data_IF_044248730200
#
_entry.id   IF_044248730200
#
_cell.length_a   1.000
_cell.length_b   1.000
_cell.length_c   1.000
_cell.angle_alpha   90.00
_cell.angle_beta   90.00
_cell.angle_gamma   90.00
#
_symmetry.space_group_name_H-M   'P 1'
#
loop_
_entity.id
_entity.type
_entity.pdbx_description
1 polymer ?
#
# COMPACT_ATOMS: atom_id res chain seq x y z
N UNK A 1 6.14 -35.47 18.66
CA UNK A 1 5.16 -35.40 17.16
C UNK A 1 6.00 -34.27 16.18
N UNK A 2 6.86 -34.59 15.23
CA UNK A 2 7.64 -33.96 14.58
C UNK A 2 7.04 -32.73 13.91
N UNK A 3 7.39 -31.51 14.04
CA UNK A 3 6.86 -30.42 12.85
C UNK A 3 7.74 -31.10 11.73
N UNK A 4 6.79 -31.37 10.80
CA UNK A 4 7.00 -31.60 9.09
C UNK A 4 7.93 -30.32 8.67
N UNK A 5 9.19 -30.29 8.98
CA UNK A 5 9.84 -29.29 8.31
C UNK A 5 9.89 -29.27 6.95
N UNK A 6 9.05 -29.09 5.92
CA UNK A 6 8.54 -29.06 5.00
C UNK A 6 9.33 -27.76 4.16
N UNK A 7 10.32 -27.82 3.81
CA UNK A 7 10.85 -26.65 2.88
C UNK A 7 10.52 -25.31 2.98
N UNK A 8 11.14 -24.65 4.04
CA UNK A 8 11.04 -23.31 3.91
C UNK A 8 12.21 -22.69 2.85
N UNK A 9 11.81 -22.24 1.88
CA UNK A 9 12.63 -21.54 1.25
C UNK A 9 13.44 -20.35 1.64
N UNK A 10 14.99 -20.18 0.76
CA UNK A 10 15.54 -19.07 1.37
C UNK A 10 14.50 -17.89 1.50
N UNK A 11 13.40 -17.29 0.38
CA UNK A 11 12.68 -16.31 0.13
C UNK A 11 11.31 -16.46 1.71
N UNK A 12 10.88 -17.81 2.14
CA UNK A 12 10.63 -17.53 3.05
C UNK A 12 11.21 -17.17 4.38
N UNK A 13 12.62 -17.03 4.12
CA UNK A 13 13.40 -16.76 5.73
C UNK A 13 13.63 -15.04 5.31
N UNK A 14 13.50 -14.38 4.22
CA UNK A 14 13.48 -13.46 3.84
C UNK A 14 12.58 -12.08 3.28
N UNK A 15 12.08 -11.91 4.34
CA UNK A 15 11.00 -10.60 3.88
C UNK A 15 9.86 -10.60 4.88
N UNK A 16 9.00 -10.38 3.85
CA UNK A 16 7.30 -10.10 4.89
C UNK A 16 6.78 -11.51 5.54
N UNK A 17 7.16 -12.48 4.93
CA UNK A 17 6.93 -14.04 5.10
C UNK A 17 7.65 -14.65 6.98
N UNK A 18 8.26 -13.85 6.75
CA UNK A 18 9.19 -14.07 8.43
C UNK A 18 8.18 -13.44 9.66
N UNK A 19 7.09 -12.79 8.96
CA UNK A 19 5.65 -12.52 10.13
C UNK A 19 4.77 -13.86 10.16
N UNK A 20 4.97 -14.92 9.10
CA UNK A 20 4.33 -16.17 9.80
C UNK A 20 3.78 -16.71 10.61
N UNK A 21 2.78 -17.09 10.76
CA UNK A 21 2.18 -17.23 12.17
C UNK A 21 1.26 -18.80 12.24
N UNK A 22 1.39 -19.74 12.72
CA UNK A 22 1.01 -20.94 12.78
C UNK A 22 -0.25 -20.36 13.15
N UNK A 23 -1.32 -21.33 12.35
CA UNK A 23 -2.75 -21.45 12.82
C UNK A 23 -2.67 -19.77 12.63
N UNK A 24 -2.74 -18.93 12.09
CA UNK A 24 -3.24 -17.54 11.69
C UNK A 24 -3.31 -17.45 10.33
N UNK A 25 -4.60 -18.43 9.47
CA UNK A 25 -4.29 -18.47 8.06
C UNK A 25 -4.83 -17.24 7.55
N UNK A 26 -5.88 -15.95 8.06
CA UNK A 26 -6.20 -15.37 7.33
C UNK A 26 -5.19 -13.80 7.64
N UNK A 27 -4.61 -14.28 8.81
CA UNK A 27 -3.10 -12.85 8.48
C UNK A 27 -2.23 -13.65 7.85
N UNK A 28 -1.80 -14.83 7.38
CA UNK A 28 -0.84 -15.39 6.69
C UNK A 28 -1.51 -14.80 5.13
N UNK A 29 -2.56 -15.02 4.66
CA UNK A 29 -2.60 -14.75 3.29
C UNK A 29 -3.04 -13.54 3.06
N UNK A 30 -2.72 -12.55 4.06
CA UNK A 30 -2.66 -11.18 4.05
C UNK A 30 -1.12 -10.43 3.61
N UNK A 31 -0.23 -11.47 3.82
CA UNK A 31 1.56 -11.99 3.70
C UNK A 31 1.25 -12.00 2.64
N UNK A 32 0.96 -13.00 1.98
CA UNK A 32 1.34 -13.87 0.70
C UNK A 32 0.71 -12.16 -0.30
N UNK A 33 -0.53 -11.59 0.33
CA UNK A 33 -1.12 -10.60 -0.63
C UNK A 33 -0.19 -9.39 -0.80
N UNK A 34 0.45 -8.74 0.90
CA UNK A 34 1.89 -8.11 0.31
C UNK A 34 2.50 -8.21 -0.89
N UNK A 35 3.48 -9.71 -0.16
CA UNK A 35 4.18 -10.05 -1.41
C UNK A 35 4.09 -10.16 -3.21
N UNK A 36 2.59 -10.32 -3.23
CA UNK A 36 2.24 -10.33 -4.93
C UNK A 36 2.35 -9.26 -4.95
N UNK A 37 1.38 -7.80 -4.34
CA UNK A 37 1.56 -6.96 -5.06
C UNK A 37 2.82 -6.19 -4.63
N UNK A 38 3.78 -6.43 -4.20
CA UNK A 38 5.04 -5.85 -4.07
C UNK A 38 5.53 -6.24 -5.71
N UNK A 39 5.48 -7.71 -5.94
CA UNK A 39 5.86 -8.21 -7.05
C UNK A 39 5.68 -7.56 -8.15
N UNK A 40 4.26 -7.30 -8.33
CA UNK A 40 3.26 -6.46 -9.42
C UNK A 40 3.63 -4.78 -9.63
N UNK A 41 4.18 -4.44 -8.12
CA UNK A 41 4.06 -2.96 -8.53
C UNK A 41 5.67 -2.89 -8.55
N UNK A 42 6.66 -3.68 -8.64
CA UNK A 42 8.53 -3.61 -8.92
C UNK A 42 9.17 -3.20 -7.49
N UNK A 43 8.14 -3.21 -6.57
CA UNK A 43 8.08 -2.49 -4.63
C UNK A 43 9.45 -2.64 -4.17
N UNK A 44 10.34 -2.67 -3.82
CA UNK A 44 11.56 -3.15 -3.05
C UNK A 44 11.02 -3.47 -1.08
N UNK A 45 11.65 -4.88 -0.82
CA UNK A 45 11.69 -5.17 0.45
C UNK A 45 13.11 -4.69 1.13
N UNK A 46 13.24 -3.76 2.09
CA UNK A 46 14.80 -3.82 3.13
C UNK A 46 14.31 -4.59 4.29
N UNK A 47 14.93 -5.97 4.14
CA UNK A 47 15.06 -6.43 5.52
C UNK A 47 16.51 -5.99 5.58
N UNK A 48 17.37 -5.91 5.80
CA UNK A 48 18.67 -5.15 6.47
C UNK A 48 17.87 -4.27 7.57
N UNK A 49 17.88 -4.90 8.72
CA UNK A 49 18.15 -4.08 10.04
C UNK A 49 19.07 -4.70 10.39
N UNK A 50 19.78 -3.55 10.80
CA UNK A 50 21.50 -2.89 11.47
C UNK A 50 20.69 -3.11 13.17
N UNK A 51 21.81 -4.56 13.51
CA UNK A 51 22.09 -4.04 15.15
C UNK A 51 20.91 -3.42 16.09
N UNK A 52 20.08 -3.99 15.96
CA UNK A 52 18.59 -3.30 16.84
C UNK A 52 17.85 -4.88 17.42
N UNK A 53 18.38 -4.85 19.26
CA UNK A 53 17.47 -5.68 19.76
C UNK A 53 15.71 -6.41 19.04
N UNK A 54 15.39 -4.97 18.44
CA UNK A 54 13.65 -5.02 18.27
C UNK A 54 13.65 -5.40 16.31
N UNK A 55 14.67 -5.51 15.62
CA UNK A 55 15.01 -5.64 14.64
C UNK A 55 14.43 -6.62 13.75
N UNK A 56 13.83 -7.93 14.54
CA UNK A 56 12.68 -8.98 13.90
C UNK A 56 11.62 -8.44 13.67
N UNK A 57 11.06 -7.57 13.81
CA UNK A 57 9.58 -7.10 13.93
C UNK A 57 9.41 -5.93 13.09
N UNK A 58 10.37 -5.32 12.37
CA UNK A 58 10.06 -3.96 11.24
C UNK A 58 10.67 -4.60 9.99
N UNK A 59 10.15 -4.48 9.10
CA UNK A 59 9.94 -4.39 7.49
C UNK A 59 10.30 -2.80 6.72
N UNK A 60 10.53 -2.35 5.49
CA UNK A 60 10.30 -1.21 4.73
C UNK A 60 10.04 -1.88 3.54
N UNK A 61 8.70 -1.26 3.11
CA UNK A 61 8.21 -1.80 1.98
C UNK A 61 8.72 -0.21 0.81
N UNK A 62 9.61 -0.14 -0.18
CA UNK A 62 9.65 0.59 -1.31
C UNK A 62 8.51 0.65 -2.38
N UNK A 63 8.27 1.81 -2.29
CA UNK A 63 7.25 2.03 -3.13
C UNK A 63 7.50 3.63 -4.46
N UNK A 64 6.94 3.33 -5.47
CA UNK A 64 7.45 4.23 -6.49
C UNK A 64 5.67 4.54 -6.51
N UNK A 65 5.08 5.89 -6.25
CA UNK A 65 4.17 6.66 -7.26
C UNK A 65 4.59 6.40 -8.62
N UNK A 66 3.55 5.49 -9.75
CA UNK A 66 3.68 5.22 -10.62
C UNK A 66 4.46 6.70 -11.88
N UNK A 67 3.22 7.57 -11.58
CA UNK A 67 3.14 8.55 -12.57
C UNK A 67 3.98 9.49 -11.95
N UNK A 68 3.80 10.00 -10.81
CA UNK A 68 4.67 11.35 -10.01
C UNK A 68 6.16 10.72 -9.62
N UNK A 69 6.41 9.61 -9.54
CA UNK A 69 8.14 8.97 -9.45
C UNK A 69 8.34 9.46 -8.14
N UNK A 70 7.19 9.52 -7.26
CA UNK A 70 7.64 9.77 -5.65
C UNK A 70 7.96 8.31 -5.24
N UNK A 71 9.00 8.71 -4.31
CA UNK A 71 9.33 7.24 -3.76
C UNK A 71 8.91 7.34 -2.25
N UNK A 72 8.49 6.11 -2.11
CA UNK A 72 7.57 6.17 -0.64
C UNK A 72 8.07 5.09 0.36
N UNK A 73 8.15 5.05 1.30
CA UNK A 73 8.88 3.64 2.55
C UNK A 73 6.85 3.86 3.19
N UNK A 74 6.81 2.27 3.61
CA UNK A 74 6.34 1.98 4.05
C UNK A 74 7.12 1.27 5.23
N UNK A 75 7.13 1.65 6.62
CA UNK A 75 7.53 0.64 7.57
C UNK A 75 6.52 0.15 8.41
N UNK A 76 6.45 -1.46 8.25
CA UNK A 76 5.57 -2.22 8.98
C UNK A 76 6.18 -2.75 9.89
N UNK A 77 5.32 -2.71 11.20
CA UNK A 77 6.07 -2.99 12.58
C UNK A 77 4.56 -4.14 13.05
N UNK A 78 5.31 -5.52 13.34
CA UNK A 78 4.30 -6.76 14.01
C UNK A 78 4.85 -6.49 14.84
N UNK A 79 3.65 -7.44 15.54
CA UNK A 79 3.62 -7.33 17.47
C UNK A 79 3.30 -8.76 17.50
N UNK A 80 4.91 -9.57 17.51
CA UNK A 80 4.58 -10.96 17.60
C UNK A 80 4.21 -12.02 19.09
N UNK A 81 3.79 -10.52 20.19
CA UNK A 81 3.29 -10.78 21.03
C UNK A 81 2.14 -11.26 21.41
N UNK A 82 1.01 -10.29 20.18
CA UNK A 82 -0.27 -10.15 19.80
C UNK A 82 -0.51 -11.61 19.12
N UNK A 83 0.45 -11.95 18.18
CA UNK A 83 0.27 -12.97 17.12
C UNK A 83 0.33 -14.64 18.27
N UNK A 84 1.00 -14.58 18.83
CA UNK A 84 1.36 -15.29 19.86
C UNK A 84 -0.19 -15.70 21.26
N UNK A 85 -0.47 -14.60 21.64
CA UNK A 85 -1.84 -14.59 22.12
C UNK A 85 -2.93 -14.95 21.11
N UNK A 86 -3.35 -14.67 20.02
CA UNK A 86 -4.72 -15.21 19.10
C UNK A 86 -4.17 -16.44 18.82
N UNK A 87 -3.22 -16.84 18.11
CA UNK A 87 -2.96 -18.07 17.76
C UNK A 87 -3.43 -19.31 18.32
N UNK A 88 -3.31 -19.25 19.88
CA UNK A 88 -3.55 -20.09 20.44
C UNK A 88 -4.75 -20.92 21.21
N UNK A 89 -5.56 -19.74 20.43
CA UNK A 89 -7.07 -19.90 20.80
C UNK A 89 -8.18 -20.09 18.96
N UNK A 90 -7.28 -19.26 18.18
CA UNK A 90 -8.55 -18.47 17.31
C UNK A 90 -9.17 -19.80 16.55
N UNK A 91 -8.18 -21.13 16.24
CA UNK A 91 -8.91 -22.24 15.70
C UNK A 91 -10.14 -22.55 16.31
N UNK A 92 -10.82 -22.35 17.35
CA UNK A 92 -11.73 -22.81 18.28
C UNK A 92 -12.47 -21.64 18.25
N UNK A 93 -12.71 -20.39 16.56
CA UNK A 93 -13.61 -19.41 16.67
C UNK A 93 -13.79 -19.34 15.25
N UNK A 94 -15.01 -19.70 15.44
CA UNK A 94 -16.19 -20.02 14.07
C UNK A 94 -15.84 -18.37 13.68
N UNK A 95 -15.41 -18.22 12.82
CA UNK A 95 -14.81 -16.54 12.24
C UNK A 95 -16.49 -16.10 11.03
N UNK A 96 -17.48 -16.41 12.08
CA UNK A 96 -18.61 -15.29 11.73
C UNK A 96 -18.38 -13.56 11.85
N UNK A 97 -18.63 -12.86 11.31
CA UNK A 97 -19.02 -11.84 11.01
C UNK A 97 -18.75 -10.76 12.81
N UNK A 98 -19.81 -11.32 13.49
CA UNK A 98 -19.93 -11.04 14.92
C UNK A 98 -18.05 -11.07 15.43
N UNK A 99 -17.55 -12.41 15.65
CA UNK A 99 -16.42 -12.95 15.94
C UNK A 99 -15.51 -12.26 15.58
N UNK A 100 -15.37 -11.74 14.11
CA UNK A 100 -14.37 -11.23 13.28
C UNK A 100 -14.11 -9.89 14.34
N UNK A 101 -15.27 -9.42 14.34
CA UNK A 101 -15.62 -8.08 14.49
C UNK A 101 -14.74 -7.42 15.88
N UNK A 102 -15.16 -8.50 16.71
CA UNK A 102 -14.30 -8.57 18.15
C UNK A 102 -13.06 -8.94 18.00
N UNK A 103 -12.92 -10.01 17.54
CA UNK A 103 -11.24 -10.02 17.44
C UNK A 103 -10.38 -9.19 16.59
N UNK A 104 -10.89 -8.69 15.89
CA UNK A 104 -10.09 -7.75 15.15
C UNK A 104 -10.00 -6.43 15.30
N UNK A 105 -10.87 -6.05 15.85
CA UNK A 105 -10.70 -4.64 17.11
C UNK A 105 -9.96 -4.82 17.81
N UNK A 106 -9.66 -6.08 18.79
CA UNK A 106 -9.04 -6.10 20.14
C UNK A 106 -7.33 -5.97 19.58
N UNK A 107 -7.37 -7.11 18.46
CA UNK A 107 -6.26 -7.51 17.74
C UNK A 107 -5.69 -6.14 16.79
N UNK A 108 -6.19 -5.25 16.53
CA UNK A 108 -6.21 -4.19 15.45
C UNK A 108 -4.78 -3.69 15.48
N UNK A 109 -3.59 -4.15 16.40
CA UNK A 109 -1.94 -3.80 16.68
C UNK A 109 -1.22 -4.81 16.31
N UNK A 110 -2.02 -5.87 15.50
CA UNK A 110 -1.21 -7.14 15.14
C UNK A 110 -0.02 -6.84 14.23
N UNK A 111 -0.54 -5.64 13.17
CA UNK A 111 0.39 -5.00 12.75
C UNK A 111 0.12 -3.58 12.54
N UNK A 112 0.90 -2.72 12.53
CA UNK A 112 0.89 -1.19 12.44
C UNK A 112 2.34 -0.76 11.24
N UNK A 113 1.98 0.41 10.86
CA UNK A 113 2.69 0.89 9.76
C UNK A 113 2.82 2.63 9.50
N UNK A 114 3.65 3.22 9.15
CA UNK A 114 3.86 4.07 8.68
C UNK A 114 4.64 5.02 7.68
N UNK A 115 3.99 5.75 7.34
CA UNK A 115 4.52 6.04 5.55
C UNK A 115 4.83 7.30 5.48
N UNK A 116 5.91 7.39 4.88
CA UNK A 116 7.01 8.09 4.36
C UNK A 116 7.30 8.96 3.10
N UNK A 117 7.34 9.65 2.26
CA UNK A 117 7.90 10.16 1.21
C UNK A 117 9.74 10.76 1.31
N UNK A 118 10.25 10.22 0.48
CA UNK A 118 11.81 10.48 0.24
C UNK A 118 11.56 12.05 -0.03
N UNK A 119 12.38 13.29 0.65
CA UNK A 119 12.61 14.68 -0.32
C UNK A 119 14.40 14.87 -0.56
N UNK A 120 13.91 14.59 -1.75
CA UNK A 120 15.71 15.04 -2.26
C UNK A 120 16.21 16.19 -2.19
N UNK A 121 15.38 17.52 -1.79
CA UNK A 121 15.70 18.76 -1.49
C UNK A 121 16.47 18.42 -0.19
N UNK A 122 15.59 17.81 0.58
CA UNK A 122 16.27 17.74 2.64
C UNK A 122 16.98 16.46 2.54
N UNK A 123 17.40 15.76 1.51
CA UNK A 123 17.78 14.61 1.79
C UNK A 123 17.15 13.55 3.30
N UNK A 124 15.54 13.64 3.39
CA UNK A 124 15.20 12.70 4.43
C UNK A 124 13.70 12.15 4.52
N UNK A 125 13.68 11.01 4.63
CA UNK A 125 12.08 10.89 4.94
C UNK A 125 11.23 11.95 6.03
N UNK A 126 10.30 12.39 4.78
CA UNK A 126 8.99 13.15 5.56
C UNK A 126 8.08 12.12 5.76
N UNK A 127 7.51 12.08 6.87
CA UNK A 127 6.02 11.63 7.74
C UNK A 127 4.93 11.73 6.55
N UNK A 128 4.10 10.55 6.32
CA UNK A 128 3.02 10.62 5.67
C UNK A 128 1.85 10.55 7.03
N UNK A 129 1.03 11.23 7.34
CA UNK A 129 -0.37 10.42 8.03
C UNK A 129 -1.28 10.15 7.20
N UNK A 130 -1.04 8.56 6.76
CA UNK A 130 -2.09 8.00 6.48
C UNK A 130 -2.70 7.13 7.67
N UNK A 131 -3.84 7.64 8.60
CA UNK A 131 -3.94 6.44 9.62
C UNK A 131 -5.21 6.02 8.86
N UNK A 132 -5.28 4.27 9.36
CA UNK A 132 -6.80 3.64 9.01
C UNK A 132 -7.64 4.14 10.24
N UNK A 133 -8.87 4.67 10.14
CA UNK A 133 -9.32 4.28 11.26
C UNK A 133 -10.00 2.84 11.98
N UNK A 134 -9.81 2.23 12.52
CA UNK A 134 -10.18 1.11 12.90
C UNK A 134 -11.82 1.08 12.97
N UNK A 135 -12.87 0.26 12.23
CA UNK A 135 -14.37 0.34 12.39
C UNK A 135 -14.26 -0.95 12.52
N UNK A 136 -15.48 -0.82 14.01
CA UNK A 136 -16.22 -2.26 14.51
C UNK A 136 -16.91 -2.51 13.45
N UNK A 137 -17.20 -1.66 12.49
CA UNK A 137 -18.36 -2.09 11.43
C UNK A 137 -17.98 -2.65 10.66
N UNK A 138 -16.55 -2.46 9.79
CA UNK A 138 -15.80 -2.91 8.78
C UNK A 138 -14.94 -3.70 9.27
N UNK A 139 -14.65 -4.96 9.86
CA UNK A 139 -13.69 -5.56 10.21
C UNK A 139 -12.71 -6.02 9.25
N UNK A 140 -10.98 -5.75 9.43
CA UNK A 140 -10.37 -6.58 8.06
C UNK A 140 -9.13 -6.60 8.80
N UNK A 141 -8.47 -7.64 7.92
CA UNK A 141 -6.94 -7.84 8.77
C UNK A 141 -5.78 -6.97 8.56
N UNK A 142 -4.78 -6.59 9.18
CA UNK A 142 -4.33 -5.26 9.48
C UNK A 142 -2.87 -5.61 8.36
N UNK A 143 -2.79 -6.77 7.56
CA UNK A 143 -2.32 -6.91 6.38
C UNK A 143 -3.44 -6.13 5.25
N UNK A 144 -4.47 -6.56 5.20
CA UNK A 144 -5.43 -6.41 4.02
C UNK A 144 -4.94 -4.40 3.63
N UNK A 145 -5.40 -3.76 4.74
CA UNK A 145 -4.81 -2.70 4.75
C UNK A 145 -3.48 -2.19 4.59
N UNK A 146 -2.70 -2.77 4.80
CA UNK A 146 -1.24 -2.56 4.13
C UNK A 146 -1.08 -2.64 2.55
N UNK A 147 -1.92 -3.54 1.83
CA UNK A 147 -2.08 -3.74 0.65
C UNK A 147 -2.85 -2.52 -0.01
N UNK A 148 -3.87 -2.25 0.88
CA UNK A 148 -4.85 -0.91 0.36
C UNK A 148 -3.57 0.63 0.22
N UNK A 149 -3.16 0.45 1.10
CA UNK A 149 -2.08 1.75 1.09
C UNK A 149 -0.90 1.32 0.48
N UNK A 150 -0.33 0.38 -0.18
CA UNK A 150 0.57 -0.15 -1.18
C UNK A 150 0.22 0.73 -2.07
N UNK A 151 -0.90 -0.03 -2.52
CA UNK A 151 -2.17 0.72 -4.19
C UNK A 151 -2.23 2.06 -4.12
N UNK A 152 -2.39 2.67 -2.81
CA UNK A 152 -2.79 4.21 -2.85
C UNK A 152 -1.61 4.59 -3.02
N UNK A 153 -0.88 4.59 -2.60
CA UNK A 153 0.95 5.12 -2.76
C UNK A 153 1.47 5.00 -4.46
N UNK A 154 1.44 3.65 -4.90
CA UNK A 154 1.28 2.98 -6.15
C UNK A 154 0.83 3.73 -7.42
N UNK A 155 -0.72 4.65 -6.97
CA UNK A 155 -1.58 5.24 -8.01
C UNK A 155 -1.97 6.55 -7.45
N UNK A 156 -1.00 7.33 -6.69
CA UNK A 156 -1.14 8.39 -6.07
C UNK A 156 -1.38 9.68 -6.41
N UNK A 157 -1.49 9.77 -8.07
CA UNK A 157 -1.67 10.83 -8.66
C UNK A 157 -3.48 10.51 -8.65
N UNK A 158 -4.49 9.51 -8.50
CA UNK A 158 -5.80 9.56 -8.25
C UNK A 158 -5.99 9.13 -6.86
N UNK A 159 -5.08 8.37 -6.34
CA UNK A 159 -5.59 8.08 -4.65
C UNK A 159 -5.95 9.61 -4.08
N UNK A 160 -5.27 11.02 -4.18
CA UNK A 160 -4.80 11.51 -3.53
C UNK A 160 -5.81 12.62 -3.77
N UNK A 161 -6.78 12.12 -5.06
CA UNK A 161 -8.25 13.10 -5.37
C UNK A 161 -9.15 12.89 -4.58
N UNK A 162 -9.29 11.87 -3.77
CA UNK A 162 -9.91 11.28 -2.70
C UNK A 162 -10.03 12.24 -1.52
N UNK A 163 -11.39 12.69 -0.94
CA UNK A 163 -11.19 13.63 0.39
C UNK A 163 -10.84 13.56 1.86
N UNK A 164 -10.65 12.22 1.79
CA UNK A 164 -9.95 12.11 2.93
C UNK A 164 -9.03 11.63 2.92
N UNK A 165 -8.07 11.77 1.79
CA UNK A 165 -6.45 11.78 1.39
C UNK A 165 -5.79 13.23 1.64
N UNK A 166 -6.02 14.27 2.86
CA UNK A 166 -5.72 15.04 2.94
C UNK A 166 -4.33 15.29 3.16
N UNK A 167 -3.46 14.49 3.36
CA UNK A 167 -2.45 14.55 4.38
C UNK A 167 -1.43 14.33 3.09
N UNK A 168 -1.86 13.01 2.64
CA UNK A 168 -1.02 12.81 1.00
C UNK A 168 -1.16 13.83 0.24
N UNK A 169 -2.53 14.71 -0.13
CA UNK A 169 -2.61 16.07 -0.66
C UNK A 169 -1.79 16.69 -0.21
N UNK A 170 -1.67 17.39 0.60
CA UNK A 170 -0.72 18.28 1.01
C UNK A 170 0.90 17.76 0.63
N UNK A 171 0.86 16.79 0.90
CA UNK A 171 2.77 16.66 0.84
C UNK A 171 2.95 16.30 -0.62
N UNK A 172 1.67 15.70 -0.80
CA UNK A 172 2.35 15.61 -2.81
C UNK A 172 2.40 17.08 -3.54
N UNK A 173 1.99 18.06 -2.92
CA UNK A 173 2.52 19.40 -3.87
C UNK A 173 3.79 19.66 -3.66
N UNK A 174 4.68 19.10 -2.80
CA UNK A 174 5.87 19.88 -2.51
C UNK A 174 6.72 18.39 -3.51
N UNK A 175 6.26 17.21 -3.00
CA UNK A 175 6.80 15.64 -3.06
C UNK A 175 6.87 15.90 -5.08
N UNK A 176 6.07 16.04 -5.52
CA UNK A 176 5.72 15.82 -6.61
C UNK A 176 6.67 16.58 -7.77
N UNK A 177 6.80 17.96 -7.28
CA UNK A 177 8.18 19.06 -7.77
C UNK A 177 8.94 19.06 -7.51
N UNK A 178 9.63 18.11 -6.41
CA UNK A 178 10.82 17.77 -5.92
C UNK A 178 11.31 16.75 -7.17
N UNK A 179 10.26 15.36 -6.92
CA UNK A 179 10.43 13.89 -7.95
C UNK A 179 10.32 14.55 -9.56
N UNK A 180 10.22 15.15 -9.98
CA UNK A 180 10.26 16.02 -11.15
C UNK A 180 11.48 16.61 -11.35
N UNK A 181 12.19 17.30 -10.39
CA UNK A 181 13.60 18.05 -10.42
C UNK A 181 14.41 16.74 -10.71
N UNK A 182 14.26 15.90 -10.13
CA UNK A 182 15.36 14.41 -9.82
C UNK A 182 15.29 13.60 -11.05
N UNK A 183 14.13 14.07 -12.05
CA UNK A 183 13.63 13.35 -12.96
C UNK A 183 13.08 11.81 -12.71
N UNK A 184 12.62 11.32 -11.64
CA UNK A 184 12.31 10.15 -11.45
C UNK A 184 10.69 10.30 -11.93
N UNK A 185 10.15 11.24 -12.44
CA UNK A 185 9.30 11.17 -12.67
C UNK A 185 8.67 10.33 -14.51
N UNK A 186 7.42 10.27 -14.96
CA UNK A 186 7.22 9.48 -16.10
C UNK A 186 8.18 10.76 -17.30
N UNK A 187 8.37 10.12 -18.35
CA UNK A 187 8.99 11.01 -19.28
C UNK A 187 7.71 11.74 -20.08
N UNK A 188 7.04 11.82 -20.08
CA UNK A 188 5.30 12.16 -20.40
C UNK A 188 4.74 12.92 -19.59
N UNK A 189 5.58 13.04 -18.35
CA UNK A 189 5.02 14.51 -17.64
C UNK A 189 5.71 15.74 -17.66
N UNK A 190 5.22 16.74 -18.49
CA UNK A 190 6.20 17.60 -18.37
C UNK A 190 5.79 18.40 -17.20
N UNK A 191 7.17 19.82 -17.08
CA UNK A 191 6.61 20.64 -15.64
C UNK A 191 5.22 21.61 -15.89
N UNK A 192 4.96 21.70 -17.14
CA UNK A 192 3.67 22.33 -16.99
C UNK A 192 2.40 21.56 -16.06
N UNK A 193 2.57 20.37 -16.88
CA UNK A 193 1.46 19.38 -16.24
C UNK A 193 1.20 19.18 -14.71
N UNK A 194 2.43 19.35 -14.57
CA UNK A 194 3.53 19.22 -12.61
C UNK A 194 2.89 20.23 -11.74
N UNK A 195 2.96 21.16 -12.39
CA UNK A 195 2.46 23.07 -11.86
C UNK A 195 0.92 23.05 -11.86
N UNK A 196 0.48 22.47 -12.92
CA UNK A 196 -0.96 22.49 -12.63
C UNK A 196 -2.06 21.40 -11.75
N UNK A 197 -1.11 20.16 -11.73
CA UNK A 197 -1.48 19.29 -11.29
C UNK A 197 -1.54 19.76 -9.51
N UNK A 198 -0.38 20.59 -8.99
CA UNK A 198 -0.16 21.11 -7.90
C UNK A 198 -1.70 21.92 -7.85
N UNK A 199 -1.55 23.36 -8.54
CA UNK A 199 -2.09 23.98 -8.97
C UNK A 199 -3.90 23.21 -7.80
N UNK A 200 -4.34 22.39 -8.99
CA UNK A 200 -5.41 21.68 -8.40
C UNK A 200 -5.22 21.05 -7.24
N UNK A 201 -4.54 20.52 -6.76
CA UNK A 201 -4.08 19.80 -5.34
C UNK A 201 -4.50 20.71 -4.14
N UNK A 202 -4.21 21.88 -4.56
CA UNK A 202 -4.08 23.11 -3.79
C UNK A 202 -5.66 23.91 -3.62
N UNK A 203 -6.41 23.98 -4.84
CA UNK A 203 -7.74 23.96 -4.53
C UNK A 203 -8.98 23.13 -3.92
N UNK A 204 -8.41 22.10 -4.37
CA UNK A 204 -8.73 21.35 -3.93
C UNK A 204 -8.80 20.69 -2.17
N UNK A 205 -7.49 21.48 -1.55
CA UNK A 205 -7.05 21.42 0.01
C UNK A 205 -8.28 22.59 0.54
N UNK A 206 -8.65 23.78 -0.30
CA UNK A 206 -9.12 25.10 -0.07
C UNK A 206 -10.54 24.72 -0.15
N UNK A 207 -11.34 23.61 -0.56
CA UNK A 207 -12.75 23.02 -0.95
C UNK A 207 -13.63 22.92 0.28
N UNK A 208 -14.69 23.95 0.55
CA UNK A 208 -15.37 23.58 1.85
C UNK A 208 -16.31 22.55 1.68
N UNK A 209 -17.21 22.54 0.57
CA UNK A 209 -18.17 21.94 0.83
C UNK A 209 -17.65 20.51 -0.31
N UNK A 210 -18.47 19.52 -0.03
CA UNK A 210 -18.09 18.09 -0.58
C UNK A 210 -18.91 18.43 -1.95
N UNK A 211 -19.93 18.98 -1.94
CA UNK A 211 -20.46 18.58 -3.63
C UNK A 211 -19.50 19.69 -4.39
N UNK A 212 -18.99 20.37 -4.00
CA UNK A 212 -17.80 21.32 -5.17
C UNK A 212 -16.52 20.97 -4.83
N UNK A 213 -15.69 20.14 -4.11
CA UNK A 213 -15.18 19.00 -3.82
C UNK A 213 -15.00 17.71 -4.89
N UNK A 214 -16.55 17.06 -5.28
CA UNK A 214 -16.43 16.39 -5.91
C UNK A 214 -16.53 17.11 -7.11
N UNK A 215 -17.39 17.80 -7.40
CA UNK A 215 -17.31 18.47 -8.87
C UNK A 215 -15.84 18.87 -9.11
N UNK A 216 -14.59 19.51 -8.74
CA UNK A 216 -13.77 19.94 -9.14
C UNK A 216 -12.53 18.48 -8.87
N UNK A 217 -12.84 17.24 -8.08
CA UNK A 217 -12.61 16.18 -8.69
C UNK A 217 -12.27 15.43 -9.96
N UNK A 218 -13.84 15.45 -10.09
CA UNK A 218 -14.05 14.79 -11.00
C UNK A 218 -13.91 15.71 -12.50
N UNK A 219 -13.93 17.10 -12.79
CA UNK A 219 -13.17 18.19 -13.81
C UNK A 219 -11.64 17.47 -13.67
N UNK A 220 -11.01 17.51 -12.72
CA UNK A 220 -9.44 17.12 -12.62
C UNK A 220 -9.23 15.88 -13.08
N UNK A 221 -10.19 14.71 -12.92
CA UNK A 221 -10.03 13.50 -13.07
C UNK A 221 -10.10 13.42 -15.35
N UNK A 222 -11.05 14.61 -15.39
CA UNK A 222 -11.55 14.18 -16.92
C UNK A 222 -10.29 14.70 -17.94
N UNK A 223 -9.79 15.90 -16.57
CA UNK A 223 -8.78 16.62 -17.66
C UNK A 223 -7.40 15.55 -17.88
N UNK A 224 -7.15 14.86 -17.06
CA UNK A 224 -5.82 13.47 -16.31
C UNK A 224 -6.22 12.74 -18.04
N UNK A 225 -7.51 12.41 -18.14
CA UNK A 225 -7.98 11.37 -18.87
C UNK A 225 -7.81 11.68 -20.37
N UNK A 226 -8.16 13.02 -20.42
CA UNK A 226 -8.27 14.10 -21.90
C UNK A 226 -6.98 14.15 -22.32
N UNK A 227 -5.88 15.00 -21.93
CA UNK A 227 -4.90 15.50 -22.02
C UNK A 227 -3.52 14.95 -21.34
N UNK A 228 -3.70 13.55 -20.93
CA UNK A 228 -2.65 13.09 -20.69
C UNK A 228 -2.74 11.65 -20.94
N UNK A 229 -2.23 11.57 -22.27
CA UNK A 229 -2.29 10.39 -23.32
C UNK A 229 -2.44 8.93 -22.75
N UNK A 230 -1.92 8.66 -21.52
CA UNK A 230 -1.60 7.24 -21.15
C UNK A 230 -2.87 6.48 -20.04
N UNK A 231 -3.79 6.93 -19.66
CA UNK A 231 -4.70 6.73 -19.38
C UNK A 231 -5.54 5.21 -19.95
N UNK A 232 -5.29 5.12 -21.58
CA UNK A 232 -6.24 4.27 -22.17
C UNK A 232 -4.99 2.76 -22.85
N UNK A 233 -3.40 3.19 -22.51
CA UNK A 233 -2.48 2.15 -23.17
C UNK A 233 -1.48 1.16 -22.24
N UNK A 234 -2.24 1.74 -20.79
CA UNK A 234 -1.52 0.71 -19.85
C UNK A 234 -2.00 -0.13 -18.63
N UNK A 235 -3.63 0.06 -18.79
CA UNK A 235 -4.09 -0.77 -18.54
C UNK A 235 -3.57 -2.42 -19.05
N UNK A 236 -3.33 -1.86 -20.11
CA UNK A 236 -2.64 -3.46 -21.13
C UNK A 236 -1.26 -3.82 -21.47
N UNK A 237 -0.12 -3.67 -20.20
CA UNK A 237 1.12 -3.35 -20.09
C UNK A 237 0.65 -5.57 -19.82
N UNK A 238 1.96 -6.02 -20.87
CA UNK A 238 2.07 -7.48 -20.79
C UNK A 238 2.26 -8.52 -19.61
N UNK A 239 1.95 -7.79 -18.79
CA UNK A 239 1.88 -8.52 -17.06
C UNK A 239 -0.24 -9.05 -17.08
N UNK A 240 -0.69 -8.53 -17.73
CA UNK A 240 -1.94 -8.64 -17.44
C UNK A 240 -2.31 -9.88 -18.54
N UNK A 241 -1.90 -9.60 -19.73
CA UNK A 241 -1.99 -11.03 -20.46
C UNK A 241 -1.38 -12.08 -20.05
N UNK A 242 -0.42 -12.40 -19.39
CA UNK A 242 0.46 -13.69 -18.87
C UNK A 242 -0.55 -14.28 -17.98
N UNK A 243 -1.09 -13.35 -17.21
CA UNK A 243 -2.26 -13.27 -16.14
C UNK A 243 -3.69 -14.44 -17.01
N UNK A 244 -4.48 -13.32 -18.04
CA UNK A 244 -5.20 -14.08 -18.42
C UNK A 244 -4.80 -15.17 -18.91
N UNK A 245 -3.86 -16.17 -19.49
CA UNK A 245 -3.31 -16.75 -19.85
C UNK A 245 -3.34 -18.30 -19.15
N UNK A 246 -3.16 -17.28 -17.77
CA UNK A 246 -2.51 -18.36 -16.46
C UNK A 246 -4.34 -19.04 -16.04
N UNK A 247 -5.27 -18.14 -15.59
CA UNK A 247 -6.88 -18.05 -15.58
C UNK A 247 -7.55 -18.61 -16.69
N UNK A 248 -7.22 -18.85 -17.67
CA UNK A 248 -7.94 -19.34 -19.21
C UNK A 248 -7.22 -20.45 -18.80
N UNK A 249 -6.43 -20.55 -18.45
CA UNK A 249 -5.73 -22.41 -18.04
C UNK A 249 -6.46 -23.21 -16.82
N UNK A 250 -6.79 -22.44 -16.06
CA UNK A 250 -7.82 -22.79 -14.59
C UNK A 250 -9.25 -23.08 -15.11
N UNK A 251 -9.75 -22.65 -16.27
CA UNK A 251 -11.02 -22.74 -16.47
C UNK A 251 -11.20 -24.04 -16.98
N UNK A 252 -9.98 -24.37 -17.72
CA UNK A 252 -10.17 -25.90 -18.23
C UNK A 252 -10.01 -27.18 -17.23
N UNK A 253 -9.69 -26.99 -16.02
CA UNK A 253 -9.56 -27.58 -15.41
C UNK A 253 -10.89 -28.03 -14.06
N UNK A 254 -11.89 -27.41 -14.75
CA UNK A 254 -13.30 -27.64 -14.13
C UNK A 254 -14.43 -28.44 -15.24
#
# INVERSE_FOLDING_TARGET
>A
MDINEEEYTSEKRNGIFRFIVPNLDAHNKSLEWIESERKRMGAEIDNMIDDGYDSCKKCHIFINGRESGINYRLTINFEPKIANLLSKRINEIELSDRNLKSVLFTFQKLINFETHWYDHADGRWNHICLEIKPSVNYPVWPGDHIVSVMNCLSEDMTSVLDRDMRTLRKEMTKALVVSWFQGNSSESMRYDKVSQYVEWLAELESTDSEFSFANKRDLILKNIRNNWEYWEETQKTTQMKLYENVFQKLEDFQ
#
